data_IF_496007660989
#
_entry.id   IF_496007660989
#
_cell.length_a   1.000
_cell.length_b   1.000
_cell.length_c   1.000
_cell.angle_alpha   90.00
_cell.angle_beta   90.00
_cell.angle_gamma   90.00
#
_symmetry.space_group_name_H-M   'P 1'
#
loop_
_entity.id
_entity.type
_entity.pdbx_description
1 polymer ?
#
# COMPACT_ATOMS: atom_id res chain seq x y z
N UNK A 1 10.18 3.62 -22.63
CA UNK A 1 11.17 3.55 -21.29
C UNK A 1 9.96 4.35 -20.15
N UNK A 2 9.09 3.13 -19.46
CA UNK A 2 8.11 3.96 -19.06
C UNK A 2 7.93 3.27 -17.32
N UNK A 3 8.39 2.56 -16.64
CA UNK A 3 8.08 1.89 -15.40
C UNK A 3 9.20 2.60 -14.46
N UNK A 4 9.63 4.05 -14.28
CA UNK A 4 10.30 4.49 -13.37
C UNK A 4 10.22 4.04 -11.94
N UNK A 5 8.91 3.83 -11.82
CA UNK A 5 8.46 3.23 -9.77
C UNK A 5 8.29 2.28 -9.89
N UNK A 6 7.90 1.22 -10.78
CA UNK A 6 7.65 -0.12 -10.57
C UNK A 6 9.13 -0.78 -10.19
N UNK A 7 9.75 -0.45 -11.24
CA UNK A 7 11.73 -0.43 -11.48
C UNK A 7 11.93 -0.57 -10.28
N UNK A 8 11.97 0.63 -9.68
CA UNK A 8 12.42 1.10 -7.82
C UNK A 8 11.51 0.80 -7.15
N UNK A 9 10.82 0.10 -7.23
CA UNK A 9 9.88 -1.03 -5.81
C UNK A 9 10.31 -2.33 -5.98
N UNK A 10 11.22 -2.87 -7.60
CA UNK A 10 11.50 -3.99 -7.78
C UNK A 10 13.31 -4.01 -7.05
N UNK A 11 14.17 -2.68 -7.46
CA UNK A 11 15.16 -2.82 -6.44
C UNK A 11 15.27 -2.62 -5.34
N UNK A 12 14.71 -2.36 -4.71
CA UNK A 12 14.42 -1.76 -2.75
C UNK A 12 14.35 -2.85 -2.46
N UNK A 13 13.14 -4.10 -3.12
CA UNK A 13 12.51 -5.02 -2.35
C UNK A 13 13.65 -6.67 -2.80
N UNK A 14 14.64 -6.74 -3.95
CA UNK A 14 15.44 -7.13 -4.03
C UNK A 14 16.85 -7.01 -3.44
N UNK A 15 17.11 -5.24 -3.08
CA UNK A 15 18.21 -4.90 -2.18
C UNK A 15 18.24 -5.39 -0.74
N UNK A 16 17.08 -5.41 -0.52
CA UNK A 16 16.24 -5.54 1.07
C UNK A 16 16.10 -6.76 1.35
N UNK A 17 15.93 -7.82 0.17
CA UNK A 17 16.16 -9.68 0.26
C UNK A 17 15.27 -9.97 1.77
N UNK A 18 13.96 -9.67 1.38
CA UNK A 18 13.13 -10.06 3.18
C UNK A 18 13.22 -11.28 3.12
N UNK A 19 12.95 -11.82 3.88
CA UNK A 19 12.54 -13.43 4.39
C UNK A 19 11.27 -13.58 5.36
N UNK A 20 10.43 -14.65 5.19
CA UNK A 20 10.03 -14.56 6.78
C UNK A 20 9.60 -13.52 8.02
N UNK A 21 10.72 -13.74 8.55
CA UNK A 21 11.28 -13.40 10.13
C UNK A 21 11.82 -11.46 9.72
N UNK A 22 11.95 -11.48 8.21
CA UNK A 22 12.10 -9.65 8.09
C UNK A 22 11.31 -9.70 6.89
N UNK A 23 9.80 -9.27 6.79
CA UNK A 23 9.64 -9.09 5.35
C UNK A 23 10.00 -7.74 4.91
N UNK A 24 9.76 -7.18 3.66
CA UNK A 24 9.52 -6.16 2.97
C UNK A 24 7.89 -5.25 3.57
N UNK A 25 7.75 -4.06 4.40
CA UNK A 25 6.86 -3.76 3.80
C UNK A 25 6.75 -2.34 3.22
N UNK A 26 5.41 -2.35 2.47
CA UNK A 26 5.14 -1.64 1.16
C UNK A 26 3.76 -1.21 1.55
N UNK A 27 3.88 0.32 1.09
CA UNK A 27 2.56 1.08 1.30
C UNK A 27 2.11 1.32 -0.28
N UNK A 28 1.16 1.07 -0.38
CA UNK A 28 0.33 1.35 -1.66
C UNK A 28 -0.89 2.33 -2.26
N UNK A 29 -0.77 2.56 -3.36
CA UNK A 29 -1.88 3.89 -3.63
C UNK A 29 -3.28 2.95 -4.23
N UNK A 30 -4.31 3.59 -4.47
CA UNK A 30 -5.42 3.02 -5.22
C UNK A 30 -5.39 4.44 -5.97
N UNK A 31 -6.26 4.52 -7.45
CA UNK A 31 -6.83 5.18 -8.22
C UNK A 31 -6.20 5.44 -9.57
N UNK A 32 -6.39 5.95 -10.53
CA UNK A 32 -5.81 5.82 -12.07
C UNK A 32 -4.35 5.96 -12.37
N UNK A 33 -3.95 6.62 -11.12
CA UNK A 33 -2.23 7.18 -11.07
C UNK A 33 -1.38 5.66 -11.42
N UNK A 34 -1.39 5.02 -10.24
CA UNK A 34 -0.57 3.60 -10.09
C UNK A 34 -0.69 2.51 -11.14
N UNK A 35 -1.95 2.45 -11.99
CA UNK A 35 -2.09 1.20 -13.00
C UNK A 35 -1.25 1.22 -13.62
N UNK A 36 -0.35 2.05 -14.31
CA UNK A 36 0.32 1.69 -15.09
C UNK A 36 2.04 0.70 -14.25
N UNK A 37 2.25 1.36 -13.26
CA UNK A 37 3.14 0.56 -12.05
C UNK A 37 2.63 -0.83 -11.55
N UNK A 38 1.36 -1.25 -11.38
CA UNK A 38 1.15 -2.39 -11.34
C UNK A 38 1.23 -3.37 -12.50
N UNK A 39 0.47 -2.95 -13.50
CA UNK A 39 0.83 -3.56 -14.71
C UNK A 39 2.05 -3.98 -14.72
N UNK A 40 3.07 -3.15 -14.89
CA UNK A 40 4.22 -3.37 -14.39
C UNK A 40 5.62 -4.29 -13.63
N UNK A 41 4.87 -3.82 -12.22
CA UNK A 41 4.98 -5.04 -11.42
C UNK A 41 4.37 -6.63 -11.54
N UNK A 42 3.69 -6.68 -11.84
CA UNK A 42 2.86 -8.26 -12.67
C UNK A 42 3.86 -8.41 -13.76
N UNK A 43 4.16 -7.72 -14.47
CA UNK A 43 4.89 -8.42 -15.33
C UNK A 43 6.03 -8.75 -15.29
N UNK A 44 6.56 -7.79 -14.13
CA UNK A 44 8.61 -8.01 -13.69
C UNK A 44 8.18 -9.23 -12.76
N UNK A 45 7.22 -9.19 -11.98
CA UNK A 45 6.59 -11.00 -11.58
C UNK A 45 7.33 -12.05 -12.41
N UNK A 46 6.43 -12.39 -13.35
CA UNK A 46 5.83 -13.00 -14.07
C UNK A 46 7.15 -13.56 -14.97
N UNK A 47 7.83 -12.50 -15.18
CA UNK A 47 9.71 -12.66 -15.27
C UNK A 47 10.51 -13.19 -14.56
N UNK A 48 10.00 -13.67 -13.51
CA UNK A 48 10.64 -13.96 -12.43
C UNK A 48 11.76 -12.72 -11.51
N UNK A 49 11.64 -11.58 -12.07
CA UNK A 49 12.56 -10.41 -11.44
C UNK A 49 12.45 -9.79 -10.28
N UNK A 50 10.96 -10.72 -9.43
CA UNK A 50 10.69 -10.18 -8.35
C UNK A 50 9.59 -11.35 -7.54
N UNK A 51 9.43 -11.21 -6.13
CA UNK A 51 9.07 -12.28 -5.36
C UNK A 51 7.91 -11.31 -4.35
N UNK A 52 6.81 -11.62 -4.44
CA UNK A 52 5.77 -11.00 -3.10
C UNK A 52 6.05 -11.95 -2.06
N UNK A 53 6.16 -12.91 -2.05
CA UNK A 53 5.93 -13.92 -0.96
C UNK A 53 6.28 -13.24 0.64
N UNK A 54 7.33 -12.84 0.53
CA UNK A 54 7.96 -12.44 1.77
C UNK A 54 7.51 -10.23 2.30
N UNK A 55 6.94 -10.19 1.10
CA UNK A 55 6.22 -8.35 1.09
C UNK A 55 4.92 -8.23 2.02
N UNK A 56 4.78 -7.48 2.64
CA UNK A 56 3.80 -7.31 3.55
C UNK A 56 3.42 -5.73 3.08
N UNK A 57 1.74 -5.64 2.34
CA UNK A 57 1.24 -4.41 1.86
C UNK A 57 0.33 -3.97 2.85
N UNK A 58 0.41 -2.52 3.05
CA UNK A 58 -0.69 -1.79 3.67
C UNK A 58 -1.41 -0.59 2.30
N UNK A 59 -2.53 -0.60 2.46
CA UNK A 59 -3.02 0.63 1.55
C UNK A 59 -3.20 1.16 2.37
N UNK A 60 -3.61 2.81 1.73
CA UNK A 60 -4.01 3.95 2.17
C UNK A 60 -5.06 4.14 2.73
N UNK A 61 -6.42 3.89 2.31
CA UNK A 61 -7.58 4.12 2.20
C UNK A 61 -8.45 3.23 1.79
N UNK A 62 -9.93 3.09 2.27
CA UNK A 62 -11.17 2.07 1.95
C UNK A 62 -12.20 3.42 1.80
N UNK A 63 -13.02 2.93 1.72
CA UNK A 63 -14.60 3.65 1.28
C UNK A 63 -15.26 3.01 2.60
N UNK A 64 -16.08 4.19 3.80
CA UNK A 64 -16.81 3.84 4.66
C UNK A 64 -17.97 3.46 4.08
N UNK A 65 -18.81 2.20 4.45
CA UNK A 65 -19.87 1.82 4.05
C UNK A 65 -20.27 1.67 3.01
N UNK A 66 -18.86 1.20 1.78
CA UNK A 66 -19.24 0.74 0.77
C UNK A 66 -18.93 -1.29 0.95
N UNK A 67 -19.67 -2.02 0.37
CA UNK A 67 -19.37 -3.18 0.37
C UNK A 67 -17.90 -3.58 0.21
N UNK A 68 -17.42 -4.36 0.46
CA UNK A 68 -16.38 -4.76 0.19
C UNK A 68 -16.06 -5.87 -1.71
N UNK A 69 -17.22 -5.82 -1.65
CA UNK A 69 -17.11 -7.05 -2.66
C UNK A 69 -17.84 -5.91 -4.01
N UNK A 70 -18.07 -4.80 -3.54
CA UNK A 70 -18.71 -3.90 -4.84
C UNK A 70 -16.86 -3.45 -5.92
N UNK A 71 -17.92 -3.50 -6.92
CA UNK A 71 -16.53 -3.33 -8.02
C UNK A 71 -16.06 -1.98 -7.86
N UNK A 72 -16.41 -0.88 -7.22
CA UNK A 72 -15.47 -0.08 -6.97
C UNK A 72 -14.84 0.54 -5.28
N UNK A 73 -14.86 -0.62 -4.42
CA UNK A 73 -14.35 -0.54 -3.10
C UNK A 73 -13.03 -0.89 -3.82
N UNK A 74 -11.90 0.08 -2.50
CA UNK A 74 -10.73 -0.21 -3.07
C UNK A 74 -9.83 -1.79 -2.90
N UNK A 75 -10.53 -2.46 -1.77
CA UNK A 75 -10.02 -4.02 -1.78
C UNK A 75 -10.78 -4.60 -3.43
N UNK A 76 -11.62 -4.16 -4.12
CA UNK A 76 -11.77 -5.41 -5.12
C UNK A 76 -10.77 -4.40 -6.43
N UNK A 77 -10.43 -3.25 -6.10
CA UNK A 77 -9.41 -2.43 -6.82
C UNK A 77 -8.09 -3.26 -6.83
N UNK A 78 -7.56 -3.38 -5.65
CA UNK A 78 -6.42 -3.97 -5.41
C UNK A 78 -6.31 -5.55 -5.72
N UNK A 79 -7.06 -6.38 -5.37
CA UNK A 79 -7.05 -7.80 -6.18
C UNK A 79 -7.08 -8.06 -7.41
N UNK A 80 -8.37 -6.70 -8.30
CA UNK A 80 -8.06 -6.61 -9.96
C UNK A 80 -7.24 -6.26 -10.41
N UNK A 81 -6.36 -6.04 -9.48
CA UNK A 81 -4.99 -4.58 -10.58
C UNK A 81 -3.84 -5.28 -9.85
N UNK A 82 -4.06 -5.76 -8.96
CA UNK A 82 -2.47 -6.57 -8.49
C UNK A 82 -1.98 -8.05 -8.06
N UNK A 83 -3.05 -7.88 -6.69
CA UNK A 83 -2.69 -8.89 -5.36
C UNK A 83 -3.02 -10.36 -6.17
N UNK A 84 -3.83 -10.55 -7.38
CA UNK A 84 -4.73 -11.58 -7.92
C UNK A 84 -3.29 -12.32 -8.87
N UNK A 85 -2.56 -11.27 -9.14
CA UNK A 85 -1.23 -11.74 -10.22
C UNK A 85 -0.11 -11.79 -10.03
N UNK A 86 0.22 -11.70 -8.62
CA UNK A 86 0.99 -12.00 -7.81
C UNK A 86 1.43 -13.07 -7.08
N UNK A 87 2.64 -13.51 -6.17
CA UNK A 87 2.59 -14.43 -5.34
C UNK A 87 2.68 -14.07 -4.36
N UNK A 88 1.92 -12.69 -3.83
CA UNK A 88 1.46 -12.78 -2.16
C UNK A 88 0.57 -13.52 -1.29
N UNK A 89 1.22 -13.78 -0.24
CA UNK A 89 0.60 -14.44 0.62
C UNK A 89 -0.88 -13.61 1.25
N UNK A 90 -1.98 -14.37 1.24
CA UNK A 90 -3.07 -13.30 2.02
C UNK A 90 -2.72 -13.02 3.10
N UNK A 91 -2.26 -13.27 4.12
CA UNK A 91 -1.84 -12.79 5.73
C UNK A 91 -1.50 -11.69 5.50
N UNK A 92 -0.42 -11.17 4.37
CA UNK A 92 0.50 -10.52 4.45
C UNK A 92 -0.32 -8.99 3.36
N UNK A 93 -1.73 -9.01 3.21
CA UNK A 93 -2.16 -8.10 3.07
C UNK A 93 -2.90 -7.42 3.65
N UNK A 94 -2.60 -5.93 3.92
CA UNK A 94 -4.07 -5.26 5.16
C UNK A 94 -4.49 -4.11 3.96
N UNK A 95 -5.41 -4.26 4.77
CA UNK A 95 -6.78 -3.45 3.63
C UNK A 95 -7.56 -2.88 4.93
N UNK A 96 -7.82 -1.67 5.01
CA UNK A 96 -8.80 -0.96 5.82
C UNK A 96 -9.98 -1.40 6.26
N UNK A 97 -10.75 -1.91 6.74
CA UNK A 97 -12.21 -2.18 6.98
C UNK A 97 -13.00 -1.60 7.06
N UNK A 98 -13.41 -0.51 6.18
CA UNK A 98 -14.51 0.84 5.85
C UNK A 98 -15.96 0.23 6.36
N UNK A 99 -16.15 -1.13 6.57
CA UNK A 99 -17.53 -1.17 7.11
C UNK A 99 -17.44 -1.73 8.82
N UNK A 100 -16.18 -1.26 9.51
CA UNK A 100 -15.49 -2.07 11.00
C UNK A 100 -17.42 -1.34 11.50
N UNK A 101 -17.46 -2.01 12.61
CA UNK A 101 -18.68 -1.39 13.79
C UNK A 101 -18.11 -0.24 14.81
N UNK A 102 -16.73 -0.17 14.90
CA UNK A 102 -15.78 1.03 15.38
C UNK A 102 -15.03 1.06 14.16
N UNK A 103 -15.00 2.05 13.76
CA UNK A 103 -14.15 3.28 12.93
C UNK A 103 -12.52 3.46 13.60
N UNK A 104 -13.04 3.61 14.75
CA UNK A 104 -11.89 4.48 15.40
C UNK A 104 -10.70 3.73 16.04
N UNK A 105 -11.48 1.95 16.20
CA UNK A 105 -10.82 0.97 16.88
C UNK A 105 -10.15 0.24 15.41
N UNK A 106 -10.87 0.46 13.97
CA UNK A 106 -10.31 0.25 12.79
C UNK A 106 -8.78 0.86 12.68
N UNK A 107 -9.05 1.81 12.73
CA UNK A 107 -7.74 2.97 12.36
C UNK A 107 -6.42 2.70 13.22
N UNK A 108 -7.03 2.48 14.98
CA UNK A 108 -5.84 2.06 15.84
C UNK A 108 -5.41 1.05 15.40
N UNK A 109 -6.13 0.02 15.41
CA UNK A 109 -5.66 -1.10 15.02
C UNK A 109 -4.81 -1.75 13.85
N UNK A 110 -5.08 -0.71 12.80
CA UNK A 110 -4.53 -0.72 11.55
C UNK A 110 -2.91 -0.40 12.06
N UNK A 111 -3.04 1.37 12.70
CA UNK A 111 -1.66 1.98 12.94
C UNK A 111 -0.95 0.53 14.01
N UNK A 112 -1.60 -0.34 14.64
CA UNK A 112 -0.53 -0.59 15.71
C UNK A 112 -0.05 -2.26 15.26
N UNK A 113 -0.62 -2.39 13.73
CA UNK A 113 -0.24 -3.23 12.70
C UNK A 113 0.81 -2.80 11.99
N UNK A 114 0.59 -1.71 11.64
CA UNK A 114 1.99 -0.41 11.05
C UNK A 114 3.08 -0.91 11.54
N UNK A 115 2.99 -0.55 13.07
CA UNK A 115 3.90 -0.76 14.17
C UNK A 115 4.86 -2.04 14.70
N UNK A 116 3.96 -2.68 14.34
CA UNK A 116 4.07 -3.99 14.85
C UNK A 116 5.33 -4.94 13.86
N UNK A 117 5.40 -4.10 12.59
CA UNK A 117 6.15 -4.65 11.73
C UNK A 117 7.57 -3.76 11.52
N UNK A 118 7.42 -2.68 12.93
CA UNK A 118 8.32 -1.89 12.74
C UNK A 118 8.48 -0.43 12.29
N UNK A 119 8.41 -0.63 10.85
CA UNK A 119 8.14 0.58 9.84
C UNK A 119 7.63 0.07 8.19
N UNK A 120 7.04 1.41 7.45
CA UNK A 120 7.09 1.28 6.19
C UNK A 120 8.39 1.14 5.69
N UNK A 121 9.14 0.11 4.50
CA UNK A 121 9.86 0.36 3.91
C UNK A 121 9.82 1.26 2.78
N UNK A 122 9.13 1.56 2.51
CA UNK A 122 8.54 2.10 1.26
C UNK A 122 6.87 2.42 0.81
N UNK A 123 6.76 3.65 0.31
CA UNK A 123 4.96 4.11 0.43
C UNK A 123 5.23 4.97 -0.46
N UNK A 124 4.40 4.34 -1.60
CA UNK A 124 4.40 4.33 -3.23
C UNK A 124 2.64 5.19 -3.09
N UNK A 125 2.96 6.80 -3.45
CA UNK A 125 1.05 7.40 -3.07
C UNK A 125 1.20 8.36 -4.56
N UNK A 126 -0.33 8.84 -4.56
CA UNK A 126 -0.43 10.03 -6.03
C UNK A 126 -0.49 11.08 -5.22
N UNK A 127 -0.43 12.07 -5.84
CA UNK A 127 -0.64 13.16 -5.55
C UNK A 127 -1.98 13.68 -6.60
N UNK A 128 -2.86 14.54 -5.89
CA UNK A 128 -4.09 15.13 -6.66
C UNK A 128 -4.11 16.06 -7.04
N UNK A 129 -4.93 16.67 -7.57
CA UNK A 129 -4.79 18.07 -8.74
C UNK A 129 -4.63 19.15 -7.51
N UNK A 130 -5.61 18.64 -6.46
CA UNK A 130 -5.17 20.04 -5.24
C UNK A 130 -4.36 19.92 -4.17
N UNK A 131 -3.23 18.75 -4.32
CA UNK A 131 -2.64 18.62 -3.96
C UNK A 131 -2.32 17.07 -2.78
N UNK A 132 -3.99 16.83 -2.65
CA UNK A 132 -4.48 15.88 -1.71
C UNK A 132 -2.89 14.49 -1.90
N UNK A 133 -2.69 14.13 -0.65
CA UNK A 133 -2.03 12.53 -0.81
C UNK A 133 -3.20 11.43 -0.10
N UNK A 134 -3.43 10.15 -0.50
CA UNK A 134 -4.09 10.08 -0.08
C UNK A 134 -5.66 10.59 -0.32
N UNK A 135 -6.97 10.38 0.88
CA UNK A 135 -8.08 11.02 1.16
C UNK A 135 -7.82 12.27 1.63
N UNK A 136 -6.64 12.74 2.15
CA UNK A 136 -6.55 14.17 3.07
C UNK A 136 -6.34 14.96 1.89
N UNK A 137 -7.58 15.79 2.15
CA UNK A 137 -7.80 17.48 1.53
C UNK A 137 -7.46 18.58 2.54
N UNK A 138 -7.00 19.53 1.42
CA UNK A 138 -6.31 20.85 1.92
C UNK A 138 -6.87 21.58 3.35
N UNK A 139 -7.24 20.80 3.96
CA UNK A 139 -8.06 21.28 5.25
C UNK A 139 -6.81 20.94 6.53
N UNK A 140 -6.43 19.85 6.23
CA UNK A 140 -5.62 19.52 7.39
C UNK A 140 -4.07 20.16 7.59
N UNK A 141 -4.23 20.91 8.40
CA UNK A 141 -2.99 21.56 9.15
C UNK A 141 -2.01 20.85 9.68
N UNK A 142 -1.28 20.34 8.65
CA UNK A 142 0.60 19.99 9.40
C UNK A 142 0.31 20.98 10.52
N UNK A 143 0.61 19.95 11.12
CA UNK A 143 0.79 20.18 12.30
C UNK A 143 2.49 20.01 12.35
N UNK A 144 3.72 20.85 12.91
CA UNK A 144 5.05 20.67 12.89
C UNK A 144 5.12 19.59 14.21
N UNK A 145 5.64 18.38 14.11
CA UNK A 145 6.46 17.57 14.62
C UNK A 145 7.57 18.20 15.01
N UNK A 146 7.43 18.44 16.61
CA UNK A 146 8.71 18.99 16.77
C UNK A 146 9.55 18.01 17.05
N UNK A 147 10.56 18.42 16.44
CA UNK A 147 11.78 17.45 15.91
C UNK A 147 12.87 17.93 17.23
N UNK A 148 12.87 16.70 17.95
CA UNK A 148 13.51 16.60 19.05
C UNK A 148 14.75 16.90 19.02
N UNK A 149 15.56 17.99 19.11
CA UNK A 149 16.89 18.25 18.68
C UNK A 149 18.08 17.39 19.63
N UNK A 150 18.50 15.92 18.52
CA UNK A 150 19.62 15.56 18.35
C UNK A 150 19.83 14.26 19.58
#
# INVERSE_FOLDING_TARGET
MANGPARHIVNRINAFKPTADRPFVLGLPTGGTPLTAYKALVEMHKAGEVSFKHVVTFNMDEYVGLPKEHPESYHSFMHRNFFDHVDIPAENINLLNGNAPDIDAECRQYEEKIRSYGKIHLFMGGVGNDGHIALTNRRLRWLPVPVSKR
#
